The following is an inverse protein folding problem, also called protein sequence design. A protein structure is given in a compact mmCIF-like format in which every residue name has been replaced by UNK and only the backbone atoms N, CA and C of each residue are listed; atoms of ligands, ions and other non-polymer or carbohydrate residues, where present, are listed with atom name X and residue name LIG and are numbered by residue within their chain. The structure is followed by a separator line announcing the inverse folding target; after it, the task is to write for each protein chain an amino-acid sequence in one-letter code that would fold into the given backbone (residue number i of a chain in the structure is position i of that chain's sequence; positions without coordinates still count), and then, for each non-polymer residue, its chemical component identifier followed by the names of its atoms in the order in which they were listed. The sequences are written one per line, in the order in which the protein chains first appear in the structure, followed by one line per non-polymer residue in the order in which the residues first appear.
data_IF_084968553108
#
_entry.id   IF_084968553108
#
_cell.length_a   1.000
_cell.length_b   1.000
_cell.length_c   1.000
_cell.angle_alpha   90.00
_cell.angle_beta   90.00
_cell.angle_gamma   90.00
#
_symmetry.space_group_name_H-M   'P 1'
#
loop_
_entity.id
_entity.type
_entity.pdbx_description
1 polymer ?
#
# COMPACT_ATOMS: atom_id res chain seq x y z
N UNK A 1 27.76 5.59 -58.46
CA UNK A 1 27.45 4.64 -57.30
C UNK A 1 28.13 4.90 -56.17
N UNK A 2 28.84 5.66 -55.23
CA UNK A 2 29.16 6.54 -54.06
C UNK A 2 28.65 6.70 -53.40
N UNK A 3 27.91 7.76 -54.25
CA UNK A 3 26.87 8.28 -53.44
C UNK A 3 25.26 7.81 -53.04
N UNK A 4 25.12 6.68 -53.63
CA UNK A 4 23.85 5.64 -53.80
C UNK A 4 24.19 5.01 -52.12
N UNK A 5 25.80 4.52 -52.06
CA UNK A 5 25.94 3.63 -50.89
C UNK A 5 26.31 4.83 -49.42
N UNK A 6 26.61 6.02 -50.17
CA UNK A 6 26.30 6.72 -48.76
C UNK A 6 24.99 7.37 -48.18
N UNK A 7 24.32 7.34 -49.27
CA UNK A 7 22.50 7.39 -48.88
C UNK A 7 22.02 6.47 -48.12
N UNK A 8 22.14 5.12 -48.51
CA UNK A 8 21.79 3.69 -48.29
C UNK A 8 22.75 3.60 -46.74
N UNK A 9 24.08 3.78 -46.49
CA UNK A 9 24.87 4.32 -45.03
C UNK A 9 24.12 4.83 -44.23
N UNK A 10 23.86 6.05 -44.19
CA UNK A 10 22.83 7.14 -43.51
C UNK A 10 21.63 6.39 -43.20
N UNK A 11 20.54 5.97 -43.86
CA UNK A 11 19.51 5.40 -43.83
C UNK A 11 19.78 3.84 -42.71
N UNK A 12 20.57 3.69 -43.10
CA UNK A 12 21.11 2.37 -42.31
C UNK A 12 21.21 2.09 -40.62
N UNK A 13 21.96 3.73 -40.40
CA UNK A 13 22.35 4.15 -39.44
C UNK A 13 21.25 4.79 -38.37
N UNK A 14 20.57 5.24 -39.40
CA UNK A 14 18.90 6.16 -38.54
C UNK A 14 18.49 4.87 -38.09
N UNK A 15 18.35 3.88 -39.02
CA UNK A 15 16.84 2.68 -38.56
C UNK A 15 17.48 2.02 -37.03
N UNK A 16 18.99 1.85 -37.27
CA UNK A 16 19.56 1.04 -35.63
C UNK A 16 19.06 1.88 -35.10
N UNK A 17 19.74 3.39 -35.17
CA UNK A 17 19.86 4.19 -33.61
C UNK A 17 17.90 4.33 -33.14
N UNK A 18 17.08 4.46 -33.86
CA UNK A 18 15.47 4.61 -33.67
C UNK A 18 15.49 3.06 -32.94
N UNK A 19 16.07 1.82 -33.53
CA UNK A 19 15.43 0.41 -33.27
C UNK A 19 16.13 0.46 -31.50
N UNK A 20 17.29 0.60 -31.67
CA UNK A 20 18.64 1.07 -30.36
C UNK A 20 17.32 1.47 -28.85
N UNK A 21 16.96 2.59 -29.38
CA UNK A 21 15.96 3.66 -28.35
C UNK A 21 14.83 3.17 -28.41
N UNK A 22 13.91 2.68 -29.14
CA UNK A 22 12.76 2.18 -28.57
C UNK A 22 13.15 0.42 -27.92
N UNK A 23 14.33 -0.14 -27.66
CA UNK A 23 14.34 -1.12 -27.36
C UNK A 23 15.03 -0.74 -25.58
N UNK A 24 15.75 0.67 -25.55
CA UNK A 24 16.10 0.59 -24.33
C UNK A 24 14.73 1.88 -23.57
N UNK A 25 13.86 2.52 -24.17
CA UNK A 25 12.86 2.84 -24.01
C UNK A 25 11.91 1.88 -22.91
N UNK A 26 11.98 0.75 -23.60
CA UNK A 26 10.92 -0.59 -23.50
C UNK A 26 11.38 -1.23 -22.25
N UNK A 27 12.69 -1.53 -21.93
CA UNK A 27 13.42 -2.18 -20.81
C UNK A 27 13.48 -1.45 -19.79
N UNK A 28 13.51 0.28 -19.99
CA UNK A 28 13.65 1.24 -19.16
C UNK A 28 11.91 1.40 -18.53
N UNK A 29 11.06 0.83 -19.34
CA UNK A 29 9.66 0.79 -19.25
C UNK A 29 8.95 -0.29 -18.07
N UNK A 30 9.65 -0.82 -18.43
CA UNK A 30 9.44 -3.27 -17.76
C UNK A 30 10.01 -2.90 -16.75
N UNK A 31 11.44 -2.36 -16.07
CA UNK A 31 11.89 -1.93 -15.22
C UNK A 31 11.62 -1.57 -13.98
N UNK A 32 11.07 -0.09 -14.60
CA UNK A 32 10.12 0.95 -13.84
C UNK A 32 8.48 0.12 -13.37
N UNK A 33 8.40 -0.47 -14.12
CA UNK A 33 6.74 -1.67 -13.86
C UNK A 33 7.37 -2.18 -12.76
N UNK A 34 8.13 -3.30 -12.38
CA UNK A 34 9.07 -3.75 -11.52
C UNK A 34 8.92 -3.25 -10.76
N UNK A 35 9.66 -2.24 -10.75
CA UNK A 35 9.85 -1.62 -9.49
C UNK A 35 8.33 -1.12 -8.49
N UNK A 36 7.51 -0.86 -9.18
CA UNK A 36 6.39 -0.35 -9.15
C UNK A 36 5.40 -1.73 -8.35
N UNK A 37 5.50 -2.32 -8.82
CA UNK A 37 5.00 -4.01 -8.30
C UNK A 37 5.85 -4.29 -7.00
N UNK A 38 6.87 -4.41 -6.54
CA UNK A 38 7.83 -4.52 -6.07
C UNK A 38 8.01 -3.72 -4.68
N UNK A 39 7.40 -2.06 -4.63
CA UNK A 39 7.03 -1.30 -3.58
C UNK A 39 6.22 -1.62 -3.05
N UNK A 40 4.97 -2.12 -3.99
CA UNK A 40 3.30 -2.44 -3.94
C UNK A 40 3.33 -3.58 -2.82
N UNK A 41 4.16 -4.59 -3.46
CA UNK A 41 4.12 -5.85 -2.79
C UNK A 41 4.60 -5.81 -1.42
N UNK A 42 5.75 -5.01 -0.80
CA UNK A 42 6.10 -4.85 0.08
C UNK A 42 4.98 -4.01 1.73
N UNK A 43 4.25 -2.83 0.19
CA UNK A 43 2.92 -1.80 1.03
C UNK A 43 2.40 -3.19 1.47
N UNK A 44 1.78 -4.12 0.45
CA UNK A 44 0.92 -4.78 0.93
C UNK A 44 1.04 -5.81 1.97
N UNK A 45 2.33 -6.56 2.22
CA UNK A 45 3.04 -7.33 3.34
C UNK A 45 2.58 -6.96 4.41
N UNK A 46 3.55 -5.28 4.41
CA UNK A 46 2.82 -4.75 5.43
C UNK A 46 1.66 -4.58 6.57
N UNK A 47 0.51 -4.57 5.35
CA UNK A 47 -0.81 -3.95 5.84
C UNK A 47 -1.33 -5.37 5.93
N UNK A 48 -1.10 -6.42 4.90
CA UNK A 48 -1.48 -7.95 5.59
C UNK A 48 -0.65 -8.15 7.19
N UNK A 49 0.30 -7.85 7.56
CA UNK A 49 0.84 -8.10 8.72
C UNK A 49 -0.28 -7.04 9.78
N UNK A 50 -0.48 -5.91 9.45
CA UNK A 50 -1.36 -5.06 10.43
C UNK A 50 -2.47 -5.78 10.50
N UNK A 51 -3.29 -5.74 9.52
CA UNK A 51 -4.52 -6.87 9.63
C UNK A 51 -4.56 -8.06 10.12
N UNK A 52 -3.42 -9.17 10.03
CA UNK A 52 -3.73 -10.15 11.12
C UNK A 52 -3.42 -9.73 12.52
N UNK A 53 -2.54 -8.79 13.17
CA UNK A 53 -2.31 -8.42 13.79
C UNK A 53 -3.64 -8.16 15.08
N UNK A 54 -5.14 -7.43 14.44
CA UNK A 54 -5.93 -6.89 14.59
C UNK A 54 -6.66 -7.10 15.82
N UNK A 55 -7.30 -9.09 15.15
CA UNK A 55 -7.90 -9.68 15.95
C UNK A 55 -7.31 -10.31 17.34
N UNK A 56 -5.83 -10.28 17.66
CA UNK A 56 -5.30 -10.33 19.20
C UNK A 56 -5.40 -8.90 19.81
N UNK A 57 -5.42 -8.05 19.01
CA UNK A 57 -5.91 -6.70 19.83
C UNK A 57 -7.30 -6.61 20.16
N UNK A 58 -8.14 -6.66 19.20
CA UNK A 58 -9.33 -7.08 19.63
C UNK A 58 -9.41 -7.81 20.94
N UNK A 59 -9.14 -9.28 20.88
CA UNK A 59 -9.80 -9.83 21.72
C UNK A 59 -9.13 -9.82 23.24
N UNK A 60 -7.80 -8.90 23.05
CA UNK A 60 -7.35 -7.95 24.26
C UNK A 60 -7.83 -7.14 24.88
N UNK A 61 -8.70 -6.59 23.76
CA UNK A 61 -9.80 -5.13 24.61
C UNK A 61 -11.26 -5.46 25.15
N UNK A 62 -11.59 -6.33 23.87
CA UNK A 62 -13.17 -7.46 24.57
C UNK A 62 -13.19 -7.67 25.62
N UNK A 63 -12.23 -8.53 26.34
CA UNK A 63 -12.02 -8.68 27.70
C UNK A 63 -12.51 -7.96 28.67
N UNK A 64 -11.98 -6.23 28.35
CA UNK A 64 -12.16 -5.24 29.75
C UNK A 64 -13.38 -3.92 28.76
N UNK A 65 -13.71 -3.82 27.39
CA UNK A 65 -14.33 -2.78 26.62
C UNK A 65 -15.59 -2.88 27.19
N UNK A 66 -16.06 -3.12 28.23
CA UNK A 66 -17.64 -2.89 28.90
C UNK A 66 -17.60 -1.90 29.13
N UNK A 67 -17.00 -0.86 29.18
CA UNK A 67 -17.06 0.60 30.04
C UNK A 67 -16.97 1.44 29.23
N UNK A 68 -16.37 1.36 27.52
CA UNK A 68 -16.20 2.16 26.47
C UNK A 68 -16.36 1.92 24.94
N UNK A 69 -18.10 1.08 24.82
CA UNK A 69 -18.79 0.51 23.44
C UNK A 69 -18.65 1.62 22.57
N UNK A 70 -18.70 3.15 22.24
CA UNK A 70 -18.72 3.25 21.59
C UNK A 70 -17.09 3.67 21.01
N UNK A 71 -16.35 3.91 21.58
CA UNK A 71 -14.93 3.62 21.13
C UNK A 71 -14.63 2.22 20.43
N UNK A 72 -14.91 1.29 21.19
CA UNK A 72 -15.19 0.24 20.47
C UNK A 72 -15.83 -0.43 19.09
N UNK A 73 -16.57 0.27 19.03
CA UNK A 73 -17.19 0.30 17.69
C UNK A 73 -16.76 0.69 16.76
N UNK A 74 -16.34 2.45 17.27
CA UNK A 74 -15.59 2.75 16.21
C UNK A 74 -14.29 2.32 15.65
N UNK A 75 -13.77 1.56 16.18
CA UNK A 75 -12.38 0.73 16.23
C UNK A 75 -12.90 0.03 15.25
N UNK A 76 -13.67 -0.97 15.45
CA UNK A 76 -14.11 -1.80 14.99
C UNK A 76 -14.41 -1.47 13.59
N UNK A 77 -15.44 -0.64 13.58
CA UNK A 77 -15.91 -0.29 11.81
C UNK A 77 -14.68 0.29 11.43
N UNK A 78 -14.10 1.49 11.59
CA UNK A 78 -12.63 1.67 10.83
C UNK A 78 -11.83 0.71 10.84
N UNK A 79 -11.29 -0.30 11.67
CA UNK A 79 -10.88 -1.63 10.90
C UNK A 79 -11.60 -2.15 9.66
N UNK A 80 -13.00 -2.56 9.98
CA UNK A 80 -13.85 -3.28 9.22
C UNK A 80 -13.63 -2.53 7.57
N UNK A 81 -13.46 -0.93 7.73
CA UNK A 81 -13.62 0.01 6.16
C UNK A 81 -12.11 -0.83 5.92
N UNK A 82 -11.09 -0.73 6.37
CA UNK A 82 -9.57 -0.53 6.21
C UNK A 82 -9.32 -1.64 5.57
N UNK A 83 -9.56 -2.92 6.31
CA UNK A 83 -9.58 -4.46 5.82
C UNK A 83 -10.44 -4.59 4.63
N UNK A 84 -11.55 -3.89 4.59
CA UNK A 84 -12.64 -4.12 3.27
C UNK A 84 -11.89 -3.94 2.11
N UNK A 85 -11.12 -2.52 2.08
CA UNK A 85 -10.20 -2.00 1.17
C UNK A 85 -8.97 -2.62 0.48
N UNK A 86 -9.08 -3.67 0.19
CA UNK A 86 -7.87 -4.55 -0.45
C UNK A 86 -7.68 -4.13 -1.80
N UNK A 87 -6.58 -3.36 -2.11
CA UNK A 87 -6.54 -3.08 -3.64
C UNK A 87 -5.46 -3.71 -4.30
N UNK A 88 -5.66 -4.14 -5.30
CA UNK A 88 -4.67 -5.06 -5.71
C UNK A 88 -3.98 -3.94 -7.04
N UNK A 89 -2.46 -5.08 -7.25
CA UNK A 89 -1.36 -4.43 -8.00
C UNK A 89 -1.99 -3.53 -9.57
N UNK A 90 -3.13 -4.60 -9.69
CA UNK A 90 -4.01 -4.16 -11.12
C UNK A 90 -5.01 -2.88 -11.34
N UNK A 91 -5.32 -2.79 -9.92
CA UNK A 91 -5.79 -1.65 -9.05
C UNK A 91 -5.62 -0.44 -8.70
N UNK A 92 -4.10 -0.38 -9.21
CA UNK A 92 -2.99 1.08 -8.73
C UNK A 92 -3.47 2.29 -9.50
N UNK A 93 -5.03 2.90 -9.19
CA UNK A 93 -5.07 4.26 -9.81
C UNK A 93 -4.76 5.34 -8.68
N UNK A 94 -4.46 6.50 -8.76
CA UNK A 94 -4.29 7.34 -7.96
C UNK A 94 -6.08 8.07 -7.02
N UNK A 95 -6.99 7.22 -7.49
CA UNK A 95 -7.98 7.66 -6.48
C UNK A 95 -8.30 6.57 -5.82
N UNK A 96 -7.85 5.11 -6.25
CA UNK A 96 -8.10 4.02 -5.72
C UNK A 96 -7.12 4.46 -3.76
N UNK A 97 -5.93 5.02 -4.87
CA UNK A 97 -4.56 5.15 -4.12
C UNK A 97 -5.23 5.69 -2.71
N UNK A 98 -5.89 7.30 -2.96
CA UNK A 98 -6.47 8.27 -2.06
C UNK A 98 -7.30 7.50 -0.99
N UNK A 99 -8.15 6.69 -1.69
CA UNK A 99 -9.76 5.96 -1.01
C UNK A 99 -8.86 5.08 0.19
N UNK A 100 -7.90 4.46 -0.33
CA UNK A 100 -7.45 3.79 0.58
C UNK A 100 -6.83 4.18 2.10
N UNK A 101 -5.96 5.51 1.22
CA UNK A 101 -5.02 6.15 2.20
C UNK A 101 -5.80 6.85 3.31
N UNK A 102 -7.26 7.15 2.82
CA UNK A 102 -7.87 8.31 3.95
C UNK A 102 -8.64 7.18 4.69
N UNK A 103 -8.41 5.41 4.26
CA UNK A 103 -9.37 4.78 5.34
C UNK A 103 -8.34 4.61 6.18
N UNK A 104 -7.33 4.50 5.68
CA UNK A 104 -6.08 3.70 6.46
C UNK A 104 -5.83 5.10 7.48
N UNK A 105 -5.87 6.10 7.03
CA UNK A 105 -5.55 7.53 7.72
C UNK A 105 -6.95 7.49 9.03
N UNK A 106 -7.77 6.79 8.71
CA UNK A 106 -8.98 6.92 9.88
C UNK A 106 -8.56 5.94 10.24
N UNK A 107 -8.47 4.50 10.44
CA UNK A 107 -7.80 3.82 11.32
C UNK A 107 -7.04 4.28 12.57
N UNK A 108 -6.16 4.63 11.96
CA UNK A 108 -4.44 5.08 12.64
C UNK A 108 -5.66 6.48 13.20
N UNK A 109 -6.47 6.90 13.32
CA UNK A 109 -7.38 8.26 14.42
C UNK A 109 -7.71 7.12 15.34
N UNK A 110 -8.65 6.53 14.76
CA UNK A 110 -9.43 5.77 15.98
C UNK A 110 -8.58 4.61 16.80
N UNK A 111 -7.60 4.17 16.13
CA UNK A 111 -6.49 3.39 17.59
C UNK A 111 -5.87 4.73 18.17
N UNK A 112 -5.41 5.50 17.95
CA UNK A 112 -5.10 6.82 18.71
C UNK A 112 -6.05 6.94 19.71
N UNK A 113 -7.51 7.13 19.60
CA UNK A 113 -8.30 7.28 20.82
C UNK A 113 -8.34 6.08 21.47
N UNK A 114 -8.20 4.77 20.88
CA UNK A 114 -7.97 3.65 21.64
C UNK A 114 -7.02 3.63 22.72
N UNK A 115 -6.03 4.23 22.04
CA UNK A 115 -4.83 4.50 23.30
C UNK A 115 -5.06 5.42 24.27
N UNK A 116 -5.69 6.46 23.90
CA UNK A 116 -5.98 7.35 24.92
C UNK A 116 -6.64 6.87 26.16
N UNK A 117 -7.51 6.14 25.40
CA UNK A 117 -8.63 5.18 26.64
C UNK A 117 -8.05 4.70 27.34
N UNK A 118 -6.97 3.55 26.71
CA UNK A 118 -6.05 2.74 27.50
C UNK A 118 -5.37 3.84 28.58
N UNK A 119 -4.68 4.76 28.36
CA UNK A 119 -4.11 5.89 29.43
C UNK A 119 -4.93 5.89 30.41
N UNK A 120 -6.07 6.00 30.38
CA UNK A 120 -7.34 6.53 31.67
C UNK A 120 -7.80 5.44 32.40
N UNK A 121 -7.29 3.95 31.70
CA UNK A 121 -7.56 2.53 32.55
C UNK A 121 -6.35 2.14 33.02
N UNK A 122 -5.21 2.43 34.01
CA UNK A 122 -4.21 1.60 33.84
C UNK A 122 -4.07 -0.01 34.18
N UNK A 123 -5.29 -0.38 34.44
CA UNK A 123 -5.46 -1.86 34.48
C UNK A 123 -5.50 -2.55 33.05
N UNK A 124 -5.85 -1.69 31.76
CA UNK A 124 -5.68 -2.60 31.02
C UNK A 124 -4.63 -2.53 30.69
N UNK A 125 -2.98 -1.51 30.45
CA UNK A 125 -2.14 -1.34 30.91
C UNK A 125 -1.36 -2.63 31.12
N UNK A 126 -2.02 -3.56 32.64
CA UNK A 126 -1.41 -4.23 33.46
C UNK A 126 -1.60 -5.90 32.63
N UNK A 127 -2.54 -5.81 31.83
CA UNK A 127 -2.91 -6.88 30.87
C UNK A 127 -1.58 -7.10 29.71
N UNK A 128 -0.91 -8.42 30.18
CA UNK A 128 0.60 -8.59 29.37
C UNK A 128 0.41 -9.03 27.88
N UNK A 129 -0.89 -8.95 27.81
CA UNK A 129 -1.27 -9.74 26.36
C UNK A 129 -1.30 -8.87 25.09
N UNK A 130 -1.03 -7.09 25.99
CA UNK A 130 -0.90 -6.02 24.83
C UNK A 130 -0.05 -5.64 24.00
#
# INVERSE_FOLDING_TARGET
MKKNLIIGGVILVLILAIGFNIKNSYNSMVSKNEAVEGAWAQVESVYQRRADLIPNLVNTVKGYAEFEKSTFVEVTEARSKATSLTISADELTPENMAKFQAAQSQLSGSLSRLLATFERYPDLKANQNF
#
